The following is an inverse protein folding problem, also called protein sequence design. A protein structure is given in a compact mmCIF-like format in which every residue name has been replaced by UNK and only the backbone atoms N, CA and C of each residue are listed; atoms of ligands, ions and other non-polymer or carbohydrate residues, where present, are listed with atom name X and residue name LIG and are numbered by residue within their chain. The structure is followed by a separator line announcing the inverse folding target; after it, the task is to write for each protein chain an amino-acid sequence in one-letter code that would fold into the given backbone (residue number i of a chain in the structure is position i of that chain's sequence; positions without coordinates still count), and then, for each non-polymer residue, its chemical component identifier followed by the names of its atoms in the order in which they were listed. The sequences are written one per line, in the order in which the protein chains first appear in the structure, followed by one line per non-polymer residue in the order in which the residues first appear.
data_IF_310783848149
#
_entry.id   IF_310783848149
#
_cell.length_a   1.000
_cell.length_b   1.000
_cell.length_c   1.000
_cell.angle_alpha   90.00
_cell.angle_beta   90.00
_cell.angle_gamma   90.00
#
_symmetry.space_group_name_H-M   'P 1'
#
loop_
_entity.id
_entity.type
_entity.pdbx_description
1 polymer ?
#
# COMPACT_ATOMS: atom_id res chain seq x y z
N UNK A 1 4.89 -7.69 21.19
CA UNK A 1 4.88 -7.33 20.03
C UNK A 1 4.10 -6.60 19.42
N UNK A 2 3.92 -5.48 18.13
CA UNK A 2 3.04 -5.14 17.30
C UNK A 2 2.70 -6.33 16.56
N UNK A 3 1.48 -6.63 16.25
CA UNK A 3 0.85 -7.71 15.27
C UNK A 3 0.59 -7.16 14.17
N UNK A 4 0.05 -7.02 12.92
CA UNK A 4 -0.58 -6.74 11.47
C UNK A 4 -2.01 -7.27 11.81
N UNK A 5 -3.36 -5.99 12.20
CA UNK A 5 -4.07 -6.94 12.05
C UNK A 5 -4.43 -7.07 10.70
N UNK A 6 -6.07 -7.66 10.74
CA UNK A 6 -6.43 -8.16 9.51
C UNK A 6 -7.89 -7.90 9.64
N UNK A 7 -8.58 -7.28 8.71
CA UNK A 7 -10.18 -6.46 8.93
C UNK A 7 -10.41 -6.99 7.47
N UNK A 8 -11.81 -7.84 7.46
CA UNK A 8 -12.70 -7.40 6.05
C UNK A 8 -13.22 -6.06 5.76
N UNK A 9 -13.00 -5.80 4.64
CA UNK A 9 -13.40 -4.51 4.10
C UNK A 9 -12.55 -3.59 2.74
N UNK A 10 -12.59 -2.31 2.59
CA UNK A 10 -11.90 -1.35 1.43
C UNK A 10 -10.87 -0.99 2.43
N UNK A 11 -9.47 -1.17 1.89
CA UNK A 11 -8.23 -0.45 2.25
C UNK A 11 -8.46 1.55 1.46
N UNK A 12 -9.14 2.00 0.49
CA UNK A 12 -9.45 3.36 -0.04
C UNK A 12 -10.05 3.54 1.55
N UNK A 13 -10.98 2.67 2.20
CA UNK A 13 -11.57 3.25 3.57
C UNK A 13 -10.55 3.03 4.90
N UNK A 14 -9.84 3.49 4.91
CA UNK A 14 -8.64 3.01 6.15
C UNK A 14 -9.29 3.29 7.42
N UNK A 15 -9.51 2.61 8.41
CA UNK A 15 -9.98 2.79 9.64
C UNK A 15 -8.84 3.07 10.60
N UNK A 16 -9.60 3.67 12.01
CA UNK A 16 -8.78 4.45 13.25
C UNK A 16 -8.96 5.91 12.52
N UNK A 17 -7.75 6.61 13.85
CA UNK A 17 -7.47 8.14 13.59
C UNK A 17 -6.12 8.89 13.38
N UNK A 18 -6.23 9.80 13.03
CA UNK A 18 -4.52 10.05 12.89
C UNK A 18 -4.61 10.00 11.08
N UNK A 19 -3.23 10.31 11.11
CA UNK A 19 -2.42 10.18 9.74
C UNK A 19 -2.71 8.81 9.27
N UNK A 20 -3.05 8.42 7.56
CA UNK A 20 -3.12 7.16 7.79
C UNK A 20 -2.53 6.99 5.99
N UNK A 21 -1.45 6.12 5.92
CA UNK A 21 -1.16 5.61 4.62
C UNK A 21 -1.59 4.80 3.71
N UNK A 22 -2.53 4.73 2.50
CA UNK A 22 -2.62 3.63 2.20
C UNK A 22 -1.70 3.02 1.09
N UNK A 23 -1.14 1.68 1.21
CA UNK A 23 0.39 1.08 0.49
C UNK A 23 -0.56 -0.02 -0.08
N UNK A 24 -0.06 0.35 -1.61
CA UNK A 24 -0.38 -1.15 -2.31
C UNK A 24 0.63 -0.93 -3.79
N UNK A 25 1.07 -2.00 -4.32
CA UNK A 25 2.08 -2.09 -5.34
C UNK A 25 1.82 -2.46 -6.42
N UNK A 26 2.82 -1.32 -7.51
CA UNK A 26 2.24 -0.63 -8.73
C UNK A 26 3.10 -1.75 -9.17
N UNK A 27 2.97 -1.50 -10.83
CA UNK A 27 4.07 -2.41 -11.76
C UNK A 27 5.18 -1.37 -12.32
N UNK A 28 6.12 -1.72 -13.08
CA UNK A 28 6.82 -0.69 -13.56
C UNK A 28 6.81 -0.48 -15.20
N UNK A 29 5.86 -0.55 -15.25
CA UNK A 29 5.65 -0.14 -16.98
C UNK A 29 4.52 0.47 -17.38
N UNK A 30 4.00 1.67 -15.94
CA UNK A 30 3.21 2.85 -15.88
C UNK A 30 1.40 2.26 -16.37
N UNK A 31 1.42 1.33 -15.99
CA UNK A 31 0.24 0.24 -16.19
C UNK A 31 -0.71 0.59 -14.54
N UNK A 32 -1.81 1.68 -14.98
CA UNK A 32 -2.97 2.00 -13.87
C UNK A 32 -4.48 1.93 -14.98
N UNK A 33 -4.86 0.44 -14.50
CA UNK A 33 -6.51 0.05 -14.83
C UNK A 33 -7.05 -1.40 -14.50
N UNK A 34 -6.27 -2.17 -13.59
CA UNK A 34 -6.83 -3.50 -12.99
C UNK A 34 -6.16 -3.55 -11.55
N UNK A 35 -7.73 -3.73 -10.75
CA UNK A 35 -7.46 -4.28 -9.29
C UNK A 35 -7.14 -3.56 -8.42
N UNK A 36 -7.02 -3.02 -7.70
CA UNK A 36 -6.71 -2.03 -6.51
C UNK A 36 -6.85 -0.29 -7.05
N UNK A 37 -6.05 -0.35 -7.86
CA UNK A 37 -5.83 0.94 -8.69
C UNK A 37 -7.40 1.39 -9.15
N UNK A 38 -8.22 0.69 -9.42
CA UNK A 38 -9.81 1.25 -10.24
C UNK A 38 -10.27 1.57 -8.91
N UNK A 39 -10.13 1.08 -7.46
CA UNK A 39 -10.60 1.43 -6.26
C UNK A 39 -10.30 2.78 -5.63
N UNK A 40 -9.13 2.51 -6.15
CA UNK A 40 -8.09 4.37 -5.69
C UNK A 40 -8.85 5.40 -6.48
N UNK A 41 -9.21 5.13 -7.58
CA UNK A 41 -9.43 6.25 -8.75
C UNK A 41 -10.38 6.65 -8.83
N UNK A 42 -11.62 5.80 -8.07
CA UNK A 42 -13.04 5.87 -7.90
C UNK A 42 -13.14 7.17 -6.92
N UNK A 43 -12.37 7.08 -5.70
CA UNK A 43 -12.23 7.79 -4.65
C UNK A 43 -11.52 9.00 -5.02
N UNK A 44 -10.27 9.10 -5.37
CA UNK A 44 -9.25 10.05 -5.33
C UNK A 44 -8.52 10.06 -7.07
N UNK A 45 -8.49 10.98 -8.05
CA UNK A 45 -7.85 11.11 -9.12
C UNK A 45 -6.55 11.36 -9.27
N UNK A 46 -5.78 11.73 -7.95
CA UNK A 46 -4.49 12.10 -7.87
C UNK A 46 -3.58 11.09 -8.03
N UNK A 47 -3.91 10.12 -7.35
CA UNK A 47 -2.94 9.25 -7.33
C UNK A 47 -2.56 8.09 -8.47
N UNK A 48 -3.54 7.98 -9.37
CA UNK A 48 -3.55 8.05 -10.70
C UNK A 48 -2.40 8.79 -11.55
N UNK A 49 -2.87 10.16 -11.40
CA UNK A 49 -2.34 11.44 -12.05
C UNK A 49 -0.47 11.29 -11.45
N UNK A 50 -0.89 11.55 -10.16
CA UNK A 50 1.04 11.43 -10.10
C UNK A 50 1.76 10.00 -9.66
N UNK A 51 0.88 8.84 -10.02
CA UNK A 51 2.17 7.35 -10.76
C UNK A 51 2.42 7.88 -12.02
N UNK A 52 1.47 8.06 -12.98
CA UNK A 52 1.29 8.61 -14.63
C UNK A 52 2.39 9.25 -14.87
N UNK A 53 2.56 10.48 -13.67
CA UNK A 53 3.39 11.46 -14.16
C UNK A 53 5.44 10.73 -13.44
N UNK A 54 5.10 10.52 -12.77
CA UNK A 54 6.19 10.02 -12.13
C UNK A 54 6.96 8.81 -13.16
N UNK A 55 5.68 8.09 -13.34
CA UNK A 55 6.32 6.66 -14.75
C UNK A 55 6.89 7.76 -15.55
N UNK A 56 6.69 8.72 -16.36
CA UNK A 56 6.88 9.45 -17.43
C UNK A 56 8.25 10.18 -17.15
N UNK A 57 8.41 10.78 -15.91
CA UNK A 57 9.82 11.31 -15.50
C UNK A 57 10.45 10.31 -15.02
N UNK A 58 10.49 9.36 -14.75
CA UNK A 58 11.34 8.12 -13.95
C UNK A 58 12.50 8.33 -14.36
N UNK A 59 13.38 9.07 -15.08
CA UNK A 59 14.86 9.22 -15.24
C UNK A 59 15.55 10.44 -13.97
N UNK A 60 14.38 11.76 -13.41
CA UNK A 60 14.91 12.02 -12.61
C UNK A 60 14.28 12.16 -11.21
N UNK A 61 13.49 11.35 -10.66
CA UNK A 61 13.07 11.04 -9.66
C UNK A 61 12.79 9.65 -8.83
N UNK A 62 13.41 9.93 -7.46
CA UNK A 62 13.53 8.73 -6.53
C UNK A 62 12.19 8.19 -5.84
N UNK A 63 12.48 7.08 -5.11
CA UNK A 63 11.64 6.18 -4.20
C UNK A 63 12.22 6.69 -2.80
N UNK A 64 11.15 7.40 -1.80
CA UNK A 64 11.31 7.29 -0.42
C UNK A 64 10.51 5.88 0.01
N UNK A 65 11.37 5.31 1.28
CA UNK A 65 11.05 3.87 1.74
C UNK A 65 9.94 4.51 2.47
N UNK A 66 8.56 3.43 2.34
CA UNK A 66 7.47 3.91 3.26
C UNK A 66 7.54 4.01 4.45
N UNK A 67 8.31 3.50 4.97
CA UNK A 67 8.89 2.98 6.30
C UNK A 67 9.18 4.18 6.91
N UNK A 68 10.25 4.63 6.32
CA UNK A 68 10.66 5.87 6.70
C UNK A 68 10.00 7.48 6.78
N UNK A 69 8.81 7.18 5.61
CA UNK A 69 8.25 8.37 5.18
C UNK A 69 6.61 7.76 6.73
N UNK A 70 6.03 6.27 6.82
CA UNK A 70 4.95 6.28 8.05
C UNK A 70 5.90 7.25 9.34
N UNK A 71 7.18 6.69 9.64
CA UNK A 71 7.90 7.15 11.08
C UNK A 71 7.72 8.61 10.93
N UNK A 72 8.28 9.54 9.60
CA UNK A 72 7.92 10.73 9.68
C UNK A 72 6.95 11.54 10.00
N UNK A 73 5.77 10.83 9.67
CA UNK A 73 4.58 11.24 9.85
C UNK A 73 3.65 10.85 10.82
N UNK A 74 4.07 9.91 11.53
CA UNK A 74 3.36 9.23 12.65
C UNK A 74 2.30 8.30 12.24
N UNK A 75 2.39 8.06 11.31
CA UNK A 75 1.22 7.85 10.27
C UNK A 75 1.08 6.07 10.68
N UNK A 76 0.07 5.55 10.21
CA UNK A 76 -0.68 4.03 10.28
C UNK A 76 -1.09 3.31 9.09
N UNK A 77 -0.02 2.19 8.64
CA UNK A 77 -0.70 1.85 7.11
C UNK A 77 -1.88 0.98 6.78
N UNK A 78 -1.83 0.99 5.98
CA UNK A 78 -3.60 0.35 5.49
C UNK A 78 -2.67 0.06 3.93
N UNK A 79 -3.59 -1.40 3.80
CA UNK A 79 -3.29 -1.81 2.48
C UNK A 79 -3.91 -3.13 2.23
N UNK A 80 -4.52 -3.76 1.24
CA UNK A 80 -5.05 -4.65 0.51
C UNK A 80 -4.19 -5.90 0.62
N UNK A 81 -4.51 -6.95 0.71
CA UNK A 81 -3.40 -8.23 0.67
C UNK A 81 -2.57 -7.99 -0.98
N UNK A 82 -1.80 -7.17 -1.13
CA UNK A 82 -0.62 -6.60 -2.28
C UNK A 82 0.04 -8.28 -2.42
N UNK A 83 0.31 -8.36 -3.71
CA UNK A 83 0.93 -9.16 -4.76
C UNK A 83 0.72 -10.18 -4.91
N UNK A 84 -0.49 -10.21 -4.01
CA UNK A 84 -1.36 -11.82 -4.20
C UNK A 84 -2.86 -12.34 -4.88
N UNK A 85 -2.17 -11.77 -6.04
CA UNK A 85 -3.78 -11.18 -6.81
C UNK A 85 -3.16 -11.84 -8.87
N UNK A 86 -3.38 -10.71 -9.49
CA UNK A 86 -3.22 -10.53 -10.93
C UNK A 86 -1.66 -10.68 -11.06
N UNK A 87 -0.48 -10.50 -9.87
CA UNK A 87 0.73 -10.53 -9.75
C UNK A 87 1.52 -11.78 -9.64
N UNK A 88 0.98 -13.07 -9.32
CA UNK A 88 1.25 -14.16 -8.87
C UNK A 88 2.09 -14.59 -7.63
N UNK A 89 1.69 -13.75 -6.65
CA UNK A 89 3.15 -13.31 -5.47
C UNK A 89 1.90 -14.59 -4.35
N UNK A 90 2.77 -14.89 -2.95
CA UNK A 90 1.69 -15.54 -2.11
C UNK A 90 2.04 -14.71 -0.95
N UNK A 91 1.06 -14.10 -0.32
CA UNK A 91 1.04 -13.86 0.99
C UNK A 91 1.96 -14.02 1.80
N UNK A 92 2.08 -15.39 1.92
CA UNK A 92 3.39 -16.11 3.00
C UNK A 92 4.75 -15.77 2.14
N UNK A 93 4.64 -14.98 1.61
CA UNK A 93 6.24 -14.56 0.63
C UNK A 93 6.16 -12.62 1.19
N UNK A 94 4.82 -12.13 0.98
CA UNK A 94 4.89 -10.40 1.67
C UNK A 94 4.94 -10.21 2.66
N UNK A 95 3.97 -11.04 3.48
CA UNK A 95 4.12 -11.10 5.08
C UNK A 95 4.94 -10.58 6.01
N UNK A 96 6.08 -11.76 5.85
CA UNK A 96 7.29 -11.12 6.79
C UNK A 96 7.95 -9.69 6.07
N UNK A 97 7.74 -9.44 4.99
CA UNK A 97 9.00 -8.85 4.75
C UNK A 97 7.69 -7.52 4.99
N UNK A 98 6.57 -7.51 5.26
CA UNK A 98 5.52 -6.12 5.65
C UNK A 98 5.89 -6.36 7.35
N UNK A 99 5.95 -7.53 8.03
CA UNK A 99 6.35 -7.73 9.11
C UNK A 99 7.80 -7.19 9.99
N UNK A 100 8.75 -7.38 9.12
CA UNK A 100 10.02 -7.00 9.50
C UNK A 100 10.11 -5.68 9.00
N UNK A 101 9.44 -4.81 7.67
CA UNK A 101 9.90 -3.87 7.25
C UNK A 101 9.09 -2.84 8.11
N UNK A 102 7.81 -2.75 8.71
CA UNK A 102 7.05 -1.36 9.19
C UNK A 102 6.47 -1.81 10.67
N UNK A 103 6.52 -3.61 10.76
CA UNK A 103 5.51 -3.37 11.87
C UNK A 103 7.11 -3.70 13.59
N UNK A 104 7.79 -4.25 12.96
CA UNK A 104 8.94 -4.39 13.78
C UNK A 104 9.79 -3.12 14.01
N UNK A 105 9.45 -2.07 12.89
CA UNK A 105 9.71 -0.64 12.92
C UNK A 105 8.55 0.34 13.87
N UNK A 106 7.89 -0.44 14.16
CA UNK A 106 6.56 0.10 15.21
C UNK A 106 5.63 0.82 14.56
N UNK A 107 5.50 0.66 13.27
CA UNK A 107 4.88 0.90 12.78
C UNK A 107 3.15 0.11 12.61
N UNK A 108 1.80 0.89 12.90
CA UNK A 108 0.94 0.35 13.37
C UNK A 108 0.40 -0.27 11.70
N UNK A 109 0.05 -1.53 11.10
CA UNK A 109 0.01 -2.01 9.69
C UNK A 109 -1.63 -2.62 10.23
N UNK A 110 -2.54 -2.32 9.38
CA UNK A 110 -3.74 -3.16 8.69
C UNK A 110 -3.97 -3.89 7.10
N UNK A 111 -4.13 -4.80 7.42
CA UNK A 111 -4.39 -5.66 6.01
C UNK A 111 -5.86 -6.19 5.81
N UNK A 112 -6.32 -5.21 4.78
CA UNK A 112 -7.79 -5.48 4.30
C UNK A 112 -8.16 -6.91 3.17
N UNK A 113 -8.49 -7.68 3.93
CA UNK A 113 -9.34 -8.40 3.00
C UNK A 113 -10.89 -8.20 2.32
N UNK A 114 -10.88 -8.69 0.92
CA UNK A 114 -12.29 -8.90 0.65
C UNK A 114 -12.10 -10.25 0.53
N UNK A 115 -12.71 -10.68 1.51
CA UNK A 115 -13.16 -12.09 1.98
C UNK A 115 -13.27 -13.11 0.31
N UNK A 116 -12.62 -14.42 -0.33
CA UNK A 116 -12.43 -14.77 -1.72
C UNK A 116 -14.35 -15.17 -1.88
#
# INVERSE_FOLDING_TARGET
MREIAYVRGDATAPRGRGTRIIAHVCNDRGGWGKGFVLALSRRWPEPEAAYRRWHRERAGNDFGLLADKAAELGASVHMPRIGCGLAGGSWGRVEPLVRKRLVERGTEVTVYDFGA
#
